data_IF_831824353499
#
_entry.id   IF_831824353499
#
_cell.length_a   1.000
_cell.length_b   1.000
_cell.length_c   1.000
_cell.angle_alpha   90.00
_cell.angle_beta   90.00
_cell.angle_gamma   90.00
#
_symmetry.space_group_name_H-M   'P 1'
#
loop_
_entity.id
_entity.type
_entity.pdbx_description
1 polymer ?
#
# COMPACT_ATOMS: atom_id res chain seq x y z
N UNK A 1 -12.69 14.12 -7.40
CA UNK A 1 -11.78 13.30 -6.69
C UNK A 1 -10.68 13.23 -7.57
N UNK A 2 -9.43 13.67 -6.61
CA UNK A 2 -8.40 14.14 -7.08
C UNK A 2 -7.33 12.50 -6.72
N UNK A 3 -6.52 12.15 -7.78
CA UNK A 3 -6.63 10.78 -7.86
C UNK A 3 -5.29 10.58 -6.42
N UNK A 4 -4.78 11.79 -6.10
CA UNK A 4 -3.68 11.61 -5.14
C UNK A 4 -4.90 11.50 -3.67
N UNK A 5 -5.80 11.62 -3.56
CA UNK A 5 -6.91 11.46 -2.11
C UNK A 5 -7.12 10.23 -1.80
N UNK A 6 -6.93 9.20 -2.57
CA UNK A 6 -7.46 8.06 -3.09
C UNK A 6 -6.36 7.21 -1.79
N UNK A 7 -4.95 7.15 -2.31
CA UNK A 7 -3.95 6.67 -1.43
C UNK A 7 -3.42 6.98 0.07
N UNK A 8 -3.95 8.25 0.50
CA UNK A 8 -3.78 8.53 2.14
C UNK A 8 -5.21 7.53 2.46
N UNK A 9 -6.06 7.54 2.00
CA UNK A 9 -7.29 6.73 2.67
C UNK A 9 -6.69 5.31 3.00
N UNK A 10 -6.61 4.69 1.93
CA UNK A 10 -5.99 3.09 1.80
C UNK A 10 -4.81 3.10 2.79
N UNK A 11 -3.42 3.96 3.05
CA UNK A 11 -2.48 3.76 3.33
C UNK A 11 -3.31 3.53 5.18
N UNK A 12 -4.33 4.41 5.34
CA UNK A 12 -4.67 4.70 6.95
C UNK A 12 -5.64 3.61 7.40
N UNK A 13 -5.94 3.17 6.11
CA UNK A 13 -6.87 1.44 6.58
C UNK A 13 -5.33 0.72 6.71
N UNK A 14 -5.19 0.27 6.57
CA UNK A 14 -4.18 -0.52 6.42
C UNK A 14 -3.27 -0.47 7.29
N UNK A 15 -3.05 0.56 7.95
CA UNK A 15 -2.05 0.68 9.25
C UNK A 15 -3.23 0.71 10.58
N UNK A 16 -4.35 0.82 10.53
CA UNK A 16 -5.32 0.31 11.31
C UNK A 16 -5.74 -0.76 11.39
N UNK A 17 -5.14 -1.91 10.69
CA UNK A 17 -5.52 -2.95 10.29
C UNK A 17 -4.57 -4.14 10.91
N UNK A 18 -3.19 -3.20 10.51
CA UNK A 18 -2.31 -4.85 10.67
C UNK A 18 -1.02 -3.83 11.37
N UNK A 19 -1.18 -2.89 11.93
CA UNK A 19 0.08 -2.09 13.07
C UNK A 19 1.33 -1.97 12.80
N UNK A 20 1.28 -1.92 11.16
CA UNK A 20 2.25 -1.46 10.62
C UNK A 20 2.17 -0.16 8.96
N UNK A 21 3.47 -0.01 8.94
CA UNK A 21 3.37 0.85 7.70
C UNK A 21 4.36 0.17 6.81
N UNK A 22 4.49 1.19 5.38
CA UNK A 22 5.68 0.67 4.58
C UNK A 22 6.73 2.10 4.60
N UNK A 23 8.05 1.98 3.87
CA UNK A 23 8.97 3.26 3.27
C UNK A 23 7.60 4.22 2.28
N UNK A 24 8.10 5.79 2.43
CA UNK A 24 7.47 6.51 1.73
C UNK A 24 8.17 6.70 0.78
N UNK A 25 9.48 5.99 0.18
CA UNK A 25 10.32 6.23 -0.73
C UNK A 25 9.13 5.40 -1.80
N UNK A 26 8.98 3.77 -1.50
CA UNK A 26 7.62 3.21 -2.58
C UNK A 26 6.44 4.09 -2.99
N UNK A 27 6.30 5.65 -2.55
CA UNK A 27 5.44 6.53 -3.18
C UNK A 27 5.80 7.45 -4.14
N UNK A 28 7.13 7.37 -3.76
CA UNK A 28 8.31 8.51 -5.21
C UNK A 28 8.18 7.50 -6.46
N UNK A 29 8.17 6.60 -6.63
CA UNK A 29 7.80 5.63 -7.94
C UNK A 29 6.60 5.19 -8.46
N UNK A 30 6.58 5.64 -9.34
CA UNK A 30 4.95 5.14 -9.94
C UNK A 30 4.70 3.88 -10.34
N UNK A 31 5.50 2.92 -10.27
CA UNK A 31 5.44 1.95 -10.83
C UNK A 31 5.38 0.94 -9.27
N UNK A 32 5.93 1.46 -8.42
CA UNK A 32 5.78 0.63 -6.80
C UNK A 32 4.85 1.31 -5.96
N UNK A 33 4.23 2.58 -6.57
CA UNK A 33 3.40 3.40 -5.59
C UNK A 33 2.07 2.71 -6.52
N UNK A 34 1.80 2.30 -7.30
CA UNK A 34 0.77 1.34 -8.12
C UNK A 34 0.81 0.01 -7.88
N UNK A 35 1.84 -0.74 -7.98
CA UNK A 35 1.77 -2.10 -7.13
C UNK A 35 1.65 -1.73 -5.22
N UNK A 36 1.48 -1.02 -5.00
CA UNK A 36 1.81 -1.05 -2.84
C UNK A 36 0.08 -1.03 -3.47
N UNK A 37 -0.46 0.23 -4.12
CA UNK A 37 -1.67 0.57 -4.13
C UNK A 37 -2.80 -0.78 -3.83
N UNK A 38 -2.48 -1.78 -5.19
CA UNK A 38 -3.16 -2.64 -5.06
C UNK A 38 -2.89 -4.00 -3.98
N UNK A 39 -1.80 -4.07 -3.65
CA UNK A 39 -1.41 -4.85 -2.82
C UNK A 39 -2.09 -4.91 -1.65
N UNK A 40 -1.95 -3.20 -0.86
CA UNK A 40 -2.98 -3.28 0.34
C UNK A 40 -4.38 -2.99 -0.05
N UNK A 41 -4.58 -3.17 -1.16
CA UNK A 41 -5.90 -3.13 -1.33
C UNK A 41 -6.22 -4.90 -1.07
N UNK A 42 -5.67 -5.31 -1.87
CA UNK A 42 -5.82 -7.23 -1.46
C UNK A 42 -5.60 -7.67 0.21
N UNK A 43 -4.81 -6.79 0.62
CA UNK A 43 -4.43 -7.02 1.92
C UNK A 43 -5.41 -6.50 3.22
N UNK A 44 -6.36 -5.45 2.69
CA UNK A 44 -7.33 -4.80 3.67
C UNK A 44 -8.76 -5.46 3.32
N UNK A 45 -8.86 -6.37 1.67
CA UNK A 45 -9.64 -7.02 1.42
C UNK A 45 -9.88 -8.70 2.17
N UNK A 46 -8.72 -9.06 2.68
CA UNK A 46 -8.18 -10.08 3.07
C UNK A 46 -8.05 -11.56 2.31
N UNK A 47 -7.73 -11.19 0.68
CA UNK A 47 -7.17 -11.43 -0.08
C UNK A 47 -5.38 -12.27 0.07
N UNK A 48 -4.94 -11.51 1.17
CA UNK A 48 -3.63 -11.55 1.64
C UNK A 48 -3.27 -11.25 3.06
N UNK A 49 -2.06 -11.63 3.38
CA UNK A 49 -1.49 -11.03 4.80
C UNK A 49 -0.48 -9.47 4.48
N UNK A 50 -0.68 -9.21 5.88
CA UNK A 50 0.75 -7.78 5.88
C UNK A 50 1.06 -7.60 4.21
N UNK A 51 1.41 -6.62 3.67
CA UNK A 51 2.23 -6.13 2.72
C UNK A 51 3.58 -5.20 3.18
N UNK A 52 4.95 -5.64 2.94
CA UNK A 52 5.98 -5.01 3.42
C UNK A 52 7.06 -4.38 2.22
N UNK A 53 7.53 -4.12 2.57
CA UNK A 53 8.47 -3.07 1.32
C UNK A 53 9.49 -4.20 0.09
N UNK A 54 9.52 -4.85 0.75
CA UNK A 54 9.75 -6.19 -0.31
C UNK A 54 8.56 -6.83 -1.07
N UNK A 55 7.94 -6.94 -0.55
CA UNK A 55 6.45 -6.87 -1.40
C UNK A 55 6.32 -6.46 -2.83
N UNK A 56 6.88 -5.10 -2.19
CA UNK A 56 6.74 -4.14 -3.58
C UNK A 56 7.58 -4.09 -4.23
N UNK A 57 9.00 -4.38 -3.83
CA UNK A 57 10.64 -4.44 -4.59
C UNK A 57 11.06 -5.84 -5.25
N UNK A 58 10.49 -6.71 -4.46
CA UNK A 58 10.67 -8.08 -5.22
C UNK A 58 9.44 -8.59 -6.28
N UNK A 59 10.55 -8.77 -7.43
CA UNK A 59 9.65 -9.00 -8.98
C UNK A 59 8.94 -9.94 -8.74
#
# INVERSE_FOLDING_TARGET
MNEETIPIMLVQQYAAKFGITFSSSLMADDAYKSKLIQLLGDAISGKRGAVTDEDVTSE
#
